data_IF_804271547409
#
_entry.id   IF_804271547409
#
_cell.length_a   1.000
_cell.length_b   1.000
_cell.length_c   1.000
_cell.angle_alpha   90.00
_cell.angle_beta   90.00
_cell.angle_gamma   90.00
#
_symmetry.space_group_name_H-M   'P 1'
#
loop_
_entity.id
_entity.type
_entity.pdbx_description
1 polymer ?
#
# COMPACT_ATOMS: atom_id res chain seq x y z
N UNK A 1 6.87 18.46 -2.28
CA UNK A 1 6.56 19.76 -2.61
C UNK A 1 7.90 20.12 -3.27
N UNK A 2 9.44 20.71 -2.80
CA UNK A 2 10.14 20.89 -3.63
C UNK A 2 10.70 20.19 -4.50
N UNK A 3 10.69 18.52 -4.60
CA UNK A 3 11.09 18.06 -6.37
C UNK A 3 9.49 18.57 -7.12
N UNK A 4 8.73 18.76 -6.88
CA UNK A 4 7.90 18.98 -7.96
C UNK A 4 8.09 20.61 -8.39
N UNK A 5 8.87 21.81 -7.83
CA UNK A 5 9.32 23.05 -8.10
C UNK A 5 10.12 23.05 -8.82
N UNK A 6 11.58 21.68 -8.40
CA UNK A 6 12.42 21.51 -9.15
C UNK A 6 12.02 21.08 -10.48
N UNK A 7 11.43 20.32 -10.69
CA UNK A 7 11.30 19.51 -11.57
C UNK A 7 10.15 20.63 -12.56
N UNK A 8 9.41 21.65 -12.24
CA UNK A 8 9.02 22.65 -13.60
C UNK A 8 10.09 23.37 -13.87
N UNK A 9 10.89 23.83 -13.20
CA UNK A 9 11.62 24.62 -13.50
C UNK A 9 12.84 24.72 -14.17
N UNK A 10 13.38 23.05 -13.81
CA UNK A 10 14.35 22.18 -15.12
C UNK A 10 13.14 22.11 -16.33
N UNK A 11 11.97 21.81 -16.58
CA UNK A 11 11.41 21.04 -17.81
C UNK A 11 10.43 22.04 -17.98
N UNK A 12 10.33 23.22 -16.96
CA UNK A 12 8.68 24.30 -18.29
C UNK A 12 9.66 24.94 -19.07
N UNK A 13 9.30 24.85 -19.93
CA UNK A 13 9.80 25.85 -21.59
C UNK A 13 9.49 27.21 -21.04
N UNK A 14 10.01 27.48 -20.33
CA UNK A 14 10.35 29.28 -20.27
C UNK A 14 11.61 29.64 -21.08
N UNK A 15 11.51 30.33 -22.19
CA UNK A 15 12.66 31.52 -22.66
C UNK A 15 13.26 32.12 -22.22
N UNK A 16 13.36 32.06 -20.87
CA UNK A 16 13.76 32.95 -20.05
C UNK A 16 15.14 31.84 -19.18
N UNK A 17 16.24 33.45 -19.78
CA UNK A 17 17.57 33.43 -19.39
C UNK A 17 17.33 33.72 -17.49
N UNK A 18 17.67 31.95 -16.94
CA UNK A 18 17.86 32.75 -15.69
C UNK A 18 18.71 33.30 -15.13
N UNK A 19 18.80 34.66 -14.06
CA UNK A 19 19.42 35.44 -14.17
C UNK A 19 20.09 35.01 -12.91
N UNK A 20 21.58 35.57 -12.81
CA UNK A 20 22.34 35.11 -11.78
C UNK A 20 21.75 35.71 -10.00
N UNK A 21 20.42 36.91 -10.17
CA UNK A 21 20.22 37.13 -9.22
C UNK A 21 18.52 35.68 -8.81
N UNK A 22 18.45 34.95 -9.46
CA UNK A 22 17.52 33.68 -9.55
C UNK A 22 18.14 32.97 -8.77
N UNK A 23 19.09 32.69 -9.05
CA UNK A 23 20.28 31.60 -8.48
C UNK A 23 20.84 31.74 -7.25
N UNK A 24 21.29 33.15 -7.31
CA UNK A 24 21.11 33.64 -5.46
C UNK A 24 20.43 33.40 -5.09
N UNK A 25 19.00 33.80 -5.16
CA UNK A 25 18.18 33.78 -4.63
C UNK A 25 17.48 32.40 -3.60
N UNK A 26 17.38 31.40 -4.78
CA UNK A 26 17.74 30.13 -4.60
C UNK A 26 18.77 29.55 -3.22
N UNK A 27 19.71 30.04 -3.56
CA UNK A 27 20.93 29.92 -2.92
C UNK A 27 20.76 30.28 -1.83
N UNK A 28 20.36 31.19 -1.31
CA UNK A 28 19.74 32.25 0.09
C UNK A 28 18.33 30.92 0.29
N UNK A 29 17.55 30.86 0.09
CA UNK A 29 16.40 29.73 0.59
C UNK A 29 17.34 28.06 1.01
N UNK A 30 18.26 27.75 -0.23
CA UNK A 30 18.30 26.25 0.13
C UNK A 30 19.23 26.48 1.37
N UNK A 31 20.23 27.82 1.88
CA UNK A 31 20.98 27.76 2.77
C UNK A 31 20.17 27.52 4.43
N UNK A 32 18.65 28.63 4.31
CA UNK A 32 17.85 29.11 5.04
C UNK A 32 17.18 27.57 5.55
N UNK A 33 16.60 26.81 4.47
CA UNK A 33 16.19 25.59 4.68
C UNK A 33 17.23 24.16 4.88
N UNK A 34 18.45 24.63 4.76
CA UNK A 34 19.84 23.71 5.59
C UNK A 34 19.64 24.64 6.83
N UNK A 35 20.01 25.69 7.15
CA UNK A 35 20.03 26.11 8.79
C UNK A 35 19.03 25.80 9.30
N UNK A 36 17.58 26.08 8.83
CA UNK A 36 16.08 25.88 9.52
C UNK A 36 16.22 24.48 9.80
N UNK A 37 16.74 23.00 9.09
CA UNK A 37 17.08 21.74 9.29
C UNK A 37 18.35 21.39 9.83
N UNK A 38 18.92 22.50 11.00
CA UNK A 38 19.17 22.12 12.26
C UNK A 38 19.39 21.58 12.96
N UNK A 39 17.80 20.96 13.50
CA UNK A 39 17.50 20.04 14.30
C UNK A 39 17.11 18.83 13.84
N UNK A 40 18.56 18.06 12.44
CA UNK A 40 18.55 16.55 12.22
C UNK A 40 18.40 15.88 13.66
N UNK A 41 17.41 15.51 13.81
CA UNK A 41 17.62 14.30 14.65
C UNK A 41 17.62 13.13 13.69
N UNK A 42 18.10 12.23 13.89
CA UNK A 42 18.58 10.93 12.80
C UNK A 42 16.96 9.97 13.56
N UNK A 43 16.51 9.71 12.64
CA UNK A 43 15.77 8.72 13.10
C UNK A 43 16.00 7.11 12.98
N UNK A 44 16.53 6.29 13.67
CA UNK A 44 16.83 5.12 13.53
C UNK A 44 15.85 4.04 13.53
N UNK A 45 15.95 3.34 12.12
CA UNK A 45 14.49 2.39 12.30
C UNK A 45 14.66 0.96 13.69
N UNK A 46 13.54 1.02 14.41
CA UNK A 46 13.63 0.10 15.32
C UNK A 46 14.31 -1.54 14.94
N UNK A 47 13.98 -1.68 13.94
CA UNK A 47 13.97 -3.29 13.19
C UNK A 47 14.31 -3.15 11.71
N UNK A 48 14.54 -4.06 10.93
CA UNK A 48 14.90 -4.19 9.98
C UNK A 48 12.91 -4.58 9.42
N UNK A 49 13.26 -3.72 8.18
CA UNK A 49 11.59 -3.73 7.39
C UNK A 49 11.73 -2.91 6.25
N UNK A 50 10.90 -2.46 5.16
CA UNK A 50 10.70 -1.54 4.48
C UNK A 50 9.93 -0.30 4.67
N UNK A 51 10.23 0.54 4.46
CA UNK A 51 9.87 1.25 5.11
C UNK A 51 8.34 2.71 3.86
N UNK A 52 7.37 3.18 4.23
CA UNK A 52 7.17 3.59 3.23
C UNK A 52 6.74 4.87 4.03
N UNK A 53 6.73 6.33 3.19
CA UNK A 53 5.93 7.01 3.47
C UNK A 53 4.40 7.54 3.87
N UNK A 54 4.13 6.07 2.96
CA UNK A 54 2.40 6.47 2.57
C UNK A 54 1.69 5.41 4.52
N UNK A 55 1.22 6.20 5.01
CA UNK A 55 0.09 5.94 6.14
C UNK A 55 -1.33 6.07 5.61
N UNK A 56 -2.05 5.23 6.32
CA UNK A 56 -3.49 5.13 6.02
C UNK A 56 -4.41 4.70 6.91
N UNK A 57 -3.41 4.42 8.08
CA UNK A 57 -4.97 4.34 9.28
C UNK A 57 -5.31 3.07 9.74
N UNK A 58 -4.90 1.98 8.29
CA UNK A 58 -5.02 0.98 8.58
C UNK A 58 -3.77 0.16 9.79
N UNK A 59 -2.78 0.48 9.86
CA UNK A 59 -1.98 0.20 10.31
C UNK A 59 -2.34 -0.78 11.54
N UNK A 60 -3.11 -0.79 12.42
CA UNK A 60 -4.23 -1.18 13.13
C UNK A 60 -4.39 -2.67 13.14
N UNK A 61 -4.44 -3.18 11.45
CA UNK A 61 -5.20 -4.45 11.57
C UNK A 61 -4.17 -5.37 11.81
N UNK A 62 -4.52 -6.19 12.29
CA UNK A 62 -3.69 -7.73 12.52
C UNK A 62 -4.59 -9.05 12.09
N UNK A 63 -3.55 -9.65 11.11
CA UNK A 63 -3.74 -10.95 10.76
C UNK A 63 -4.74 -11.97 11.44
N UNK A 64 -5.31 -12.24 12.99
CA UNK A 64 -5.99 -12.26 13.46
C UNK A 64 -7.29 -11.68 13.22
N UNK A 65 -7.28 -10.49 13.17
CA UNK A 65 -8.79 -10.19 12.68
C UNK A 65 -8.99 -10.58 10.59
N UNK A 66 -8.41 -11.10 10.31
CA UNK A 66 -8.68 -11.34 8.72
C UNK A 66 -9.39 -12.95 9.03
N UNK A 67 -8.74 -14.05 9.90
CA UNK A 67 -9.23 -15.24 10.33
C UNK A 67 -10.47 -15.32 10.00
N UNK A 68 -11.69 -14.42 10.77
CA UNK A 68 -13.14 -14.41 10.77
C UNK A 68 -13.66 -13.74 10.11
N UNK A 69 -12.86 -12.78 8.56
CA UNK A 69 -13.58 -12.09 7.94
C UNK A 69 -14.83 -12.46 7.13
N UNK A 70 -16.15 -11.77 7.44
CA UNK A 70 -17.50 -12.07 6.22
C UNK A 70 -17.09 -10.79 5.35
N UNK A 71 -18.10 -11.45 4.49
CA UNK A 71 -18.33 -10.22 3.32
C UNK A 71 -18.87 -8.90 3.93
N UNK A 72 -19.85 -8.92 4.66
CA UNK A 72 -20.40 -7.94 5.35
C UNK A 72 -18.81 -7.44 5.80
N UNK A 73 -18.18 -7.97 7.05
CA UNK A 73 -16.54 -7.12 7.19
C UNK A 73 -16.02 -6.59 6.46
N UNK A 74 -15.56 -7.03 5.06
CA UNK A 74 -14.35 -6.94 3.93
C UNK A 74 -15.34 -5.59 3.17
N UNK A 75 -16.30 -5.52 2.97
CA UNK A 75 -17.50 -4.42 2.94
C UNK A 75 -17.26 -2.97 3.47
N UNK A 76 -17.32 -3.37 5.26
CA UNK A 76 -16.84 -2.31 6.26
C UNK A 76 -15.75 -1.92 6.02
N UNK A 77 -14.64 -2.93 5.80
CA UNK A 77 -13.13 -2.19 5.68
C UNK A 77 -12.73 -1.55 4.49
N UNK A 78 -13.41 -1.97 3.66
CA UNK A 78 -13.91 -1.09 2.27
C UNK A 78 -14.14 0.42 2.17
N UNK A 79 -15.30 0.35 2.87
CA UNK A 79 -16.12 1.78 3.21
C UNK A 79 -14.85 2.70 4.20
N UNK A 80 -14.60 2.06 5.00
CA UNK A 80 -13.86 3.03 6.07
C UNK A 80 -12.72 3.62 5.63
N UNK A 81 -12.73 4.88 5.62
CA UNK A 81 -10.99 5.64 5.98
C UNK A 81 -10.78 6.30 7.69
N UNK A 82 -9.71 5.08 7.75
CA UNK A 82 -9.24 5.64 9.13
C UNK A 82 -8.32 6.64 9.38
N UNK A 83 -8.84 7.17 10.25
CA UNK A 83 -8.10 8.55 10.65
C UNK A 83 -6.29 8.15 10.38
N UNK A 84 -5.45 8.92 9.75
CA UNK A 84 -4.14 8.67 9.57
C UNK A 84 -3.34 9.67 10.78
N UNK A 85 -2.56 9.15 11.70
CA UNK A 85 -1.84 9.84 12.80
C UNK A 85 -1.10 11.41 12.27
N UNK A 86 -1.72 12.60 12.43
CA UNK A 86 -0.88 13.90 12.10
C UNK A 86 0.21 13.96 12.37
N UNK A 87 0.96 13.01 13.08
CA UNK A 87 2.77 13.18 13.02
C UNK A 87 3.41 11.98 12.56
N UNK A 88 3.09 11.33 11.89
CA UNK A 88 3.54 10.34 11.11
C UNK A 88 4.11 10.50 9.77
N UNK A 89 5.19 10.03 10.17
CA UNK A 89 6.60 10.32 8.46
C UNK A 89 6.37 9.32 7.62
N UNK A 90 5.76 8.31 7.84
CA UNK A 90 5.38 6.79 7.36
C UNK A 90 5.56 5.47 8.11
N UNK A 91 5.74 4.45 7.92
CA UNK A 91 5.48 3.24 8.52
C UNK A 91 6.62 2.91 8.05
N UNK A 92 6.91 1.32 8.61
CA UNK A 92 8.14 0.47 9.14
C UNK A 92 7.01 -1.02 9.06
N UNK A 93 7.51 -1.49 7.54
CA UNK A 93 6.87 -2.88 7.34
C UNK A 93 7.36 -4.27 7.68
N UNK A 94 7.63 -4.95 9.15
CA UNK A 94 8.43 -5.88 9.71
C UNK A 94 8.11 -7.23 9.40
N UNK A 95 6.41 -7.44 9.09
CA UNK A 95 6.76 -8.69 8.25
C UNK A 95 6.96 -9.61 6.52
N UNK A 96 6.99 -10.45 6.67
CA UNK A 96 7.35 -10.72 5.30
C UNK A 96 5.92 -11.25 4.29
N UNK A 97 4.80 -11.34 5.11
CA UNK A 97 3.91 -11.74 4.40
C UNK A 97 2.59 -10.83 4.26
N UNK A 98 1.94 -10.70 3.54
CA UNK A 98 0.65 -9.22 3.25
C UNK A 98 -0.50 -10.59 3.15
N UNK A 99 -1.23 -9.49 3.14
CA UNK A 99 -2.89 -10.32 2.83
C UNK A 99 -3.80 -9.83 2.06
N UNK A 100 -4.67 -10.34 1.06
CA UNK A 100 -5.80 -10.06 0.27
C UNK A 100 -6.47 -10.18 0.41
N UNK A 101 -7.71 -9.70 1.33
CA UNK A 101 -9.26 -9.90 1.04
C UNK A 101 -10.02 -9.68 0.17
N UNK A 102 -11.18 -10.61 -0.33
CA UNK A 102 -11.83 -10.41 -1.40
C UNK A 102 -13.61 -10.93 -1.15
N UNK A 103 -14.54 -10.70 -1.62
CA UNK A 103 -15.76 -11.10 -1.37
C UNK A 103 -15.91 -11.70 -3.10
N UNK A 104 -16.59 -13.11 -3.35
CA UNK A 104 -16.47 -13.69 -4.61
C UNK A 104 -17.83 -14.28 -4.12
N UNK A 105 -18.17 -15.27 -5.42
CA UNK A 105 -19.34 -16.08 -5.85
C UNK A 105 -19.20 -17.24 -5.01
N UNK A 106 -20.28 -17.84 -4.00
CA UNK A 106 -20.03 -19.42 -3.38
C UNK A 106 -19.30 -20.37 -4.62
N UNK A 107 -19.78 -20.55 -5.38
CA UNK A 107 -19.80 -21.45 -7.03
C UNK A 107 -18.00 -21.10 -6.88
N UNK A 108 -17.48 -19.85 -7.17
CA UNK A 108 -15.65 -19.46 -7.44
C UNK A 108 -14.93 -19.83 -5.93
N UNK A 109 -15.48 -19.55 -4.49
CA UNK A 109 -14.88 -20.05 -3.24
C UNK A 109 -15.14 -21.45 -3.13
N UNK A 110 -15.78 -21.82 -3.64
CA UNK A 110 -15.99 -23.48 -3.76
C UNK A 110 -14.52 -24.34 -4.28
N UNK A 111 -14.21 -23.38 -5.31
CA UNK A 111 -12.88 -24.10 -6.33
C UNK A 111 -11.62 -23.52 -5.31
N UNK A 112 -11.59 -23.15 -4.29
CA UNK A 112 -10.48 -23.04 -4.10
C UNK A 112 -10.67 -23.47 -2.36
N UNK A 113 -9.37 -24.56 -2.19
CA UNK A 113 -9.78 -25.05 -1.53
C UNK A 113 -8.39 -24.45 -0.05
N UNK A 114 -8.85 -24.56 1.14
CA UNK A 114 -8.47 -23.66 2.07
C UNK A 114 -6.82 -24.42 2.19
N UNK A 115 -6.10 -23.58 2.77
CA UNK A 115 -4.22 -23.49 2.66
C UNK A 115 -3.98 -24.07 1.33
N UNK A 116 -4.42 -24.33 0.16
CA UNK A 116 -4.63 -24.29 -0.94
C UNK A 116 -3.65 -23.46 -1.80
N UNK A 117 -2.61 -23.68 -2.53
CA UNK A 117 -2.46 -22.64 -3.72
C UNK A 117 -3.34 -22.10 -4.39
N UNK A 118 -3.26 -20.04 -4.71
CA UNK A 118 -4.10 -19.84 -5.74
C UNK A 118 -2.84 -18.77 -6.81
N UNK A 119 -3.22 -18.24 -7.27
CA UNK A 119 -2.49 -16.98 -8.24
C UNK A 119 -3.46 -16.21 -8.40
N UNK A 120 -2.78 -14.53 -7.90
CA UNK A 120 -3.62 -13.70 -8.23
C UNK A 120 -2.65 -12.73 -9.47
N UNK A 121 -4.03 -11.91 -9.72
CA UNK A 121 -3.34 -11.30 -10.64
C UNK A 121 -3.91 -9.41 -10.62
N UNK A 122 -3.06 -8.68 -10.57
CA UNK A 122 -3.55 -7.11 -10.24
C UNK A 122 -3.43 -6.51 -11.36
N UNK A 123 -4.44 -6.38 -12.29
CA UNK A 123 -3.83 -5.57 -13.48
C UNK A 123 -3.70 -4.10 -13.73
N UNK A 124 -4.16 -3.74 -12.59
CA UNK A 124 -4.45 -1.97 -12.64
C UNK A 124 -2.75 -1.74 -11.42
N UNK A 125 -2.26 -2.91 -10.81
CA UNK A 125 -1.32 -1.99 -10.18
C UNK A 125 -0.15 -2.77 -10.32
N UNK A 126 -0.03 -4.46 -10.70
CA UNK A 126 1.41 -4.64 -10.40
C UNK A 126 1.24 -5.86 -11.83
N UNK A 127 2.57 -5.71 -12.79
CA UNK A 127 2.66 -6.04 -13.82
C UNK A 127 3.47 -7.55 -13.49
N UNK A 128 2.59 -8.69 -13.47
CA UNK A 128 2.80 -10.19 -13.27
C UNK A 128 1.40 -10.52 -12.25
N UNK A 129 1.87 -12.18 -11.71
CA UNK A 129 1.14 -12.60 -11.22
C UNK A 129 1.60 -13.24 -9.39
N UNK A 130 0.66 -13.00 -8.23
CA UNK A 130 1.23 -13.22 -7.28
C UNK A 130 1.21 -14.64 -6.78
N UNK A 131 1.90 -15.66 -5.76
CA UNK A 131 1.50 -16.78 -5.65
C UNK A 131 0.84 -16.44 -4.06
N UNK A 132 -0.29 -17.11 -3.86
CA UNK A 132 -0.78 -16.96 -2.45
C UNK A 132 -1.30 -18.17 -2.04
N UNK A 133 -1.55 -18.01 -0.61
CA UNK A 133 -2.38 -19.30 -0.02
C UNK A 133 -3.68 -18.69 0.12
N UNK A 134 -4.78 -19.67 0.36
CA UNK A 134 -5.83 -19.43 0.89
C UNK A 134 -6.09 -19.71 2.27
N UNK A 135 -5.86 -18.60 3.06
CA UNK A 135 -5.93 -18.52 4.69
C UNK A 135 -7.27 -18.95 5.34
N UNK A 136 -8.48 -18.01 4.76
CA UNK A 136 -9.64 -18.33 5.73
C UNK A 136 -10.45 -18.25 4.13
N UNK A 137 -11.65 -18.76 5.02
CA UNK A 137 -13.47 -18.38 3.99
C UNK A 137 -14.38 -18.40 4.74
N UNK A 138 -15.43 -17.50 4.59
CA UNK A 138 -15.75 -17.40 5.49
C UNK A 138 -17.45 -18.62 5.03
N UNK A 139 -18.46 -18.60 6.07
CA UNK A 139 -19.29 -19.31 5.08
C UNK A 139 -19.94 -18.21 4.15
N UNK A 140 -21.32 -18.66 3.27
CA UNK A 140 -22.13 -17.71 2.42
C UNK A 140 -22.78 -16.99 2.93
N UNK A 141 -22.50 -15.95 2.68
CA UNK A 141 -24.20 -14.82 3.42
C UNK A 141 -25.15 -15.13 2.60
N UNK A 142 -26.57 -14.47 2.95
CA UNK A 142 -27.67 -14.76 2.49
C UNK A 142 -27.88 -14.69 0.85
N UNK A 143 -26.49 -13.92 0.14
CA UNK A 143 -26.49 -13.30 -1.15
C UNK A 143 -25.89 -14.53 -1.85
N UNK A 144 -25.55 -15.90 -1.02
CA UNK A 144 -24.36 -16.41 -1.73
C UNK A 144 -22.89 -16.18 -1.91
N UNK A 145 -22.63 -14.91 -1.14
CA UNK A 145 -21.08 -14.70 -0.90
C UNK A 145 -20.62 -14.79 -0.27
N UNK A 146 -19.10 -15.16 -0.29
CA UNK A 146 -18.03 -15.79 1.03
C UNK A 146 -16.71 -14.72 0.75
N UNK A 147 -16.33 -14.31 2.19
CA UNK A 147 -15.44 -13.23 2.01
C UNK A 147 -13.75 -14.65 2.31
N UNK A 148 -12.89 -14.24 1.38
CA UNK A 148 -11.80 -15.31 1.28
C UNK A 148 -10.50 -13.92 1.36
N UNK A 149 -9.94 -14.72 2.59
CA UNK A 149 -8.10 -14.21 2.60
C UNK A 149 -7.24 -15.45 1.82
N UNK A 150 -6.32 -13.90 1.53
CA UNK A 150 -5.35 -14.76 0.98
C UNK A 150 -4.19 -14.29 1.40
N UNK A 151 -2.71 -14.64 1.94
CA UNK A 151 -2.01 -14.90 2.28
C UNK A 151 -0.38 -14.72 1.14
N UNK A 152 -0.15 -13.92 0.87
CA UNK A 152 1.04 -13.59 0.06
C UNK A 152 1.89 -13.00 0.76
N UNK A 153 3.46 -14.00 0.39
CA UNK A 153 5.01 -13.80 0.21
C UNK A 153 5.78 -13.09 -0.78
N UNK A 154 5.10 -12.83 -1.81
CA UNK A 154 5.85 -12.23 -3.00
C UNK A 154 5.59 -11.05 -3.12
N UNK A 155 6.39 -9.99 -4.05
CA UNK A 155 5.78 -8.72 -4.32
C UNK A 155 5.53 -7.64 -3.09
N UNK A 156 6.02 -8.06 -2.19
CA UNK A 156 5.68 -6.61 -1.35
C UNK A 156 6.24 -5.44 -0.83
N UNK A 157 6.91 -5.54 -1.74
CA UNK A 157 7.77 -4.21 -2.02
C UNK A 157 7.26 -3.51 -3.02
N UNK A 158 6.43 -4.16 -3.74
CA UNK A 158 5.87 -3.63 -5.02
C UNK A 158 4.09 -3.29 -4.70
N UNK A 159 3.68 -4.20 -3.97
CA UNK A 159 2.00 -4.18 -3.46
C UNK A 159 2.11 -3.11 -2.07
N UNK A 160 3.43 -2.67 -0.99
CA UNK A 160 3.17 -1.40 -0.75
C UNK A 160 1.95 -0.68 -0.58
N UNK A 161 2.06 0.30 -1.42
CA UNK A 161 0.83 1.06 -1.49
C UNK A 161 -0.74 0.59 -2.07
N UNK A 162 -0.85 -0.54 -2.23
CA UNK A 162 -2.33 -1.22 -3.00
C UNK A 162 -2.82 -1.20 -1.68
N UNK A 163 -4.04 -0.95 -1.33
CA UNK A 163 -5.28 -1.01 -0.69
C UNK A 163 -6.33 -1.30 -1.10
N UNK A 164 -7.35 -0.80 -2.26
CA UNK A 164 -8.09 -1.52 -2.69
C UNK A 164 -7.95 -1.65 -4.34
N UNK A 165 -8.30 -2.93 -4.38
CA UNK A 165 -7.75 -3.07 -5.30
C UNK A 165 -8.87 -4.62 -5.98
N UNK A 166 -9.28 -4.28 -7.65
CA UNK A 166 -9.54 -5.85 -7.88
C UNK A 166 -8.50 -6.63 -8.52
N UNK A 167 -8.77 -7.77 -8.45
CA UNK A 167 -7.92 -8.83 -8.51
C UNK A 167 -8.16 -10.32 -9.43
N UNK A 168 -7.90 -10.82 -10.28
CA UNK A 168 -8.06 -11.53 -10.65
C UNK A 168 -7.68 -13.27 -10.34
N UNK A 169 -8.33 -14.10 -10.15
CA UNK A 169 -8.10 -15.58 -9.22
C UNK A 169 -7.83 -16.45 -10.46
N UNK A 170 -6.58 -16.36 -10.61
CA UNK A 170 -6.48 -17.94 -11.39
C UNK A 170 -6.25 -19.07 -10.66
N UNK A 171 -7.60 -19.94 -11.28
CA UNK A 171 -7.42 -21.36 -10.59
C UNK A 171 -6.13 -22.00 -11.85
N UNK A 172 -5.92 -22.69 -10.52
CA UNK A 172 -5.00 -23.98 -11.79
C UNK A 172 -5.59 -25.30 -11.97
N UNK A 173 -6.08 -25.44 -13.34
CA UNK A 173 -6.96 -26.82 -13.28
C UNK A 173 -5.72 -28.65 -13.03
#
# INVERSE_FOLDING_TARGET
>A
ALNVMLSSLLFGSATGTVSQGDLDALNAELHQLENAGAGRGSITAPAAGLFTSTTDGYESLTPDMLENLTPDGVDALERTTPATPANAIGKLVTAKKWYFASVMNKADADRLNLNGSATLDFPQHYTGTVSATVMSKSEPDDSGKVAVVFACNAALSDTLAMRKTTADVVYSE
#
